data_IF_881899072563
#
_entry.id   IF_881899072563
#
_cell.length_a   1.000
_cell.length_b   1.000
_cell.length_c   1.000
_cell.angle_alpha   90.00
_cell.angle_beta   90.00
_cell.angle_gamma   90.00
#
_symmetry.space_group_name_H-M   'P 1'
#
loop_
_entity.id
_entity.type
_entity.pdbx_description
1 polymer ?
#
# COMPACT_ATOMS: atom_id res chain seq x y z
N UNK A 1 5.86 -11.41 1.44
CA UNK A 1 5.65 -12.22 2.56
C UNK A 1 5.55 -11.18 4.07
N UNK A 2 4.78 -11.37 4.56
CA UNK A 2 3.89 -10.78 5.60
C UNK A 2 5.05 -10.93 6.91
N UNK A 3 5.92 -9.34 6.82
CA UNK A 3 6.79 -9.19 8.01
C UNK A 3 6.82 -7.61 9.08
N UNK A 4 5.75 -7.77 9.47
CA UNK A 4 5.78 -6.06 10.14
C UNK A 4 6.73 -6.14 11.67
N UNK A 5 7.39 -4.81 11.18
CA UNK A 5 8.57 -4.87 12.68
C UNK A 5 8.78 -3.32 12.69
N UNK A 6 8.00 -3.12 13.79
CA UNK A 6 7.94 -1.29 13.64
C UNK A 6 9.63 -0.89 14.34
N UNK A 7 10.59 -1.38 13.44
CA UNK A 7 11.74 -0.61 14.42
C UNK A 7 12.47 -0.05 13.13
N UNK A 8 11.95 0.82 12.59
CA UNK A 8 12.61 2.18 11.83
C UNK A 8 12.77 1.79 10.44
N UNK A 9 12.36 0.64 10.24
CA UNK A 9 12.70 -0.09 8.34
C UNK A 9 11.32 -0.30 8.15
N UNK A 10 10.73 0.02 7.25
CA UNK A 10 9.56 -0.66 6.38
C UNK A 10 9.60 -1.99 6.29
N UNK A 11 8.72 -2.96 6.32
CA UNK A 11 8.94 -4.01 5.97
C UNK A 11 7.59 -4.75 5.64
N UNK A 12 7.38 -5.54 4.57
CA UNK A 12 5.87 -5.82 4.52
C UNK A 12 4.66 -6.14 4.89
N UNK A 13 4.10 -5.70 4.72
CA UNK A 13 2.29 -5.62 5.58
C UNK A 13 2.37 -3.85 6.64
N UNK A 14 3.31 -3.17 6.41
CA UNK A 14 3.53 -2.18 7.14
C UNK A 14 2.76 -1.23 6.23
N UNK A 15 2.08 0.10 6.33
CA UNK A 15 1.26 0.85 6.03
C UNK A 15 2.04 2.33 5.92
N UNK A 16 3.17 2.75 5.02
CA UNK A 16 3.91 4.19 5.43
C UNK A 16 3.12 4.99 4.52
N UNK A 17 3.58 6.45 4.92
CA UNK A 17 3.04 7.50 4.35
C UNK A 17 4.20 8.04 3.30
N UNK A 18 3.62 8.34 2.06
CA UNK A 18 4.66 8.45 1.17
C UNK A 18 4.09 10.03 0.01
N UNK A 19 5.09 10.23 -0.95
CA UNK A 19 4.53 11.01 -1.51
C UNK A 19 4.57 10.54 -2.83
N UNK A 20 3.33 10.24 -3.79
CA UNK A 20 2.70 9.42 -5.03
C UNK A 20 2.80 10.58 -6.07
N UNK A 21 3.18 9.93 -7.06
CA UNK A 21 3.07 10.75 -8.13
C UNK A 21 1.88 10.28 -9.01
N UNK A 22 0.62 11.44 -9.32
CA UNK A 22 -0.25 11.53 -10.09
C UNK A 22 0.15 10.61 -11.22
N UNK A 23 -0.53 9.40 -12.00
CA UNK A 23 -0.41 8.67 -13.02
C UNK A 23 -0.47 10.00 -14.44
N UNK A 24 -1.35 10.72 -14.12
CA UNK A 24 -1.82 11.42 -15.49
C UNK A 24 -0.59 12.70 -15.68
N UNK A 25 0.32 12.94 -14.27
CA UNK A 25 1.09 14.08 -14.92
C UNK A 25 2.48 13.62 -13.24
N UNK A 26 3.39 13.20 -13.32
CA UNK A 26 4.79 12.75 -12.66
C UNK A 26 5.16 13.86 -12.05
N UNK A 27 5.03 14.84 -12.36
CA UNK A 27 5.88 16.11 -11.65
C UNK A 27 4.91 16.51 -11.13
N UNK A 28 3.75 16.25 -10.37
CA UNK A 28 2.48 16.16 -9.35
C UNK A 28 2.41 14.95 -8.52
N UNK A 29 1.92 15.18 -7.48
CA UNK A 29 1.68 14.23 -6.51
C UNK A 29 1.23 14.46 -5.63
N UNK A 30 0.93 13.34 -4.29
CA UNK A 30 0.34 14.01 -3.11
C UNK A 30 0.95 12.89 -1.78
N UNK A 31 1.37 13.19 -0.47
CA UNK A 31 1.17 11.96 0.18
C UNK A 31 -0.03 11.14 0.23
N UNK A 32 0.19 9.95 0.40
CA UNK A 32 -0.47 8.93 0.42
C UNK A 32 -0.42 8.03 1.34
N UNK A 33 -1.26 6.83 2.24
CA UNK A 33 -0.59 5.68 2.74
C UNK A 33 -0.48 4.70 1.57
N UNK A 34 0.87 4.37 1.49
CA UNK A 34 0.58 2.82 0.73
C UNK A 34 1.23 1.79 1.53
N UNK A 35 0.46 0.41 1.28
CA UNK A 35 1.11 -0.64 1.55
C UNK A 35 2.22 -1.29 1.46
N UNK A 36 3.14 -1.53 2.03
CA UNK A 36 4.91 -2.41 1.50
C UNK A 36 4.02 -3.71 1.33
N UNK A 37 4.40 -4.16 0.07
CA UNK A 37 4.19 -5.52 -0.35
C UNK A 37 5.18 -6.48 -0.39
N UNK A 38 6.19 -5.87 -0.83
CA UNK A 38 7.74 -6.68 -1.44
C UNK A 38 8.88 -5.87 -0.82
N UNK A 39 10.20 -6.32 -1.13
CA UNK A 39 11.21 -5.04 -1.20
C UNK A 39 11.63 -5.82 -2.71
N UNK A 40 12.30 -4.75 -3.76
CA UNK A 40 13.12 -4.74 -4.68
C UNK A 40 14.09 -5.43 -4.87
N UNK A 41 15.25 -5.55 -5.40
CA UNK A 41 16.44 -6.25 -5.10
C UNK A 41 17.45 -5.11 -4.69
N UNK A 42 17.24 -4.21 -5.33
CA UNK A 42 17.92 -2.65 -5.34
C UNK A 42 17.56 -2.15 -3.87
N UNK A 43 16.60 -3.05 -3.00
CA UNK A 43 16.17 -2.55 -1.60
C UNK A 43 15.47 -1.55 -1.38
N UNK A 44 14.92 -0.90 -2.70
CA UNK A 44 13.41 0.03 -2.44
C UNK A 44 12.25 -0.82 -2.25
N UNK A 45 11.61 -0.07 -1.87
CA UNK A 45 10.17 -1.02 -1.39
C UNK A 45 9.19 -1.30 -2.38
N UNK A 46 8.25 -2.10 -2.55
CA UNK A 46 7.58 -2.30 -3.73
C UNK A 46 5.84 -1.96 -2.85
N UNK A 47 4.89 -0.78 -3.01
CA UNK A 47 3.94 -0.56 -2.45
C UNK A 47 2.73 -0.37 -3.27
N UNK A 48 1.39 -0.25 -2.45
CA UNK A 48 0.56 -0.72 -3.06
C UNK A 48 -0.23 0.87 -2.66
N UNK A 49 -0.90 1.80 -3.13
CA UNK A 49 -1.37 2.72 -2.74
C UNK A 49 -2.60 2.52 -2.37
N UNK A 50 -3.02 3.48 -0.91
CA UNK A 50 -4.98 3.59 -0.52
C UNK A 50 -5.31 4.60 -0.48
N UNK A 51 -6.78 4.07 -0.56
CA UNK A 51 -7.47 5.17 -0.65
C UNK A 51 -8.90 5.13 0.16
N UNK A 52 -9.44 6.50 0.16
CA UNK A 52 -10.71 5.99 1.08
C UNK A 52 -12.11 6.67 0.48
N UNK A 53 -11.48 6.80 -0.42
CA UNK A 53 -12.87 7.36 -1.24
C UNK A 53 -13.69 6.22 -2.31
N UNK A 54 -15.11 6.22 -1.51
CA UNK A 54 -16.06 5.00 -1.37
C UNK A 54 -16.12 4.84 -2.69
N UNK A 55 -15.96 5.73 -3.54
CA UNK A 55 -15.99 5.43 -5.44
C UNK A 55 -15.46 3.94 -5.60
N UNK A 56 -14.38 4.11 -5.06
CA UNK A 56 -13.46 2.94 -5.23
C UNK A 56 -13.87 1.30 -5.05
N UNK A 57 -15.04 1.50 -4.03
CA UNK A 57 -15.39 -0.19 -3.68
C UNK A 57 -15.99 -0.76 -5.12
N UNK A 58 -16.14 -0.16 -6.33
CA UNK A 58 -17.22 -0.65 -7.82
C UNK A 58 -15.86 -0.94 -8.70
N UNK A 59 -14.56 -0.50 -8.25
CA UNK A 59 -13.71 -0.45 -8.76
C UNK A 59 -13.13 -2.28 -8.99
N UNK A 60 -13.06 -2.79 -10.27
CA UNK A 60 -12.23 -4.19 -9.90
C UNK A 60 -10.50 -4.31 -9.28
N UNK A 61 -9.96 -2.95 -10.17
CA UNK A 61 -8.48 -2.69 -9.40
C UNK A 61 -8.30 -2.53 -7.69
N UNK A 62 -9.37 -1.95 -7.28
CA UNK A 62 -9.26 -1.80 -5.88
C UNK A 62 -10.04 -2.51 -5.04
N UNK A 63 -9.29 -3.29 -3.95
CA UNK A 63 -9.59 -4.54 -2.98
C UNK A 63 -9.83 -3.58 -1.68
N UNK A 64 -11.15 -3.76 -1.34
CA UNK A 64 -11.78 -3.07 0.22
C UNK A 64 -10.59 -4.01 1.35
N UNK A 65 -10.13 -3.19 1.88
CA UNK A 65 -9.42 -3.93 3.23
C UNK A 65 -10.18 -3.28 4.66
N UNK A 66 -11.42 -2.45 4.63
CA UNK A 66 -11.61 -2.06 5.68
C UNK A 66 -11.08 -1.27 6.24
N UNK A 67 -11.52 -0.58 7.39
CA UNK A 67 -10.83 0.50 8.33
C UNK A 67 -9.33 -0.23 9.01
N UNK A 68 -8.75 1.05 9.30
CA UNK A 68 -7.53 1.02 10.12
C UNK A 68 -6.61 2.02 10.83
N UNK A 69 -5.91 2.08 11.38
CA UNK A 69 -5.22 3.20 12.06
C UNK A 69 -4.56 4.08 11.63
N UNK A 70 -4.10 3.48 10.21
CA UNK A 70 -3.87 4.27 8.79
C UNK A 70 -4.85 5.51 8.41
N UNK A 71 -6.14 5.37 8.74
CA UNK A 71 -7.19 6.40 8.28
C UNK A 71 -7.53 6.77 9.96
N UNK A 72 -7.03 8.28 9.98
CA UNK A 72 -7.61 8.98 11.05
C UNK A 72 -9.09 9.24 11.44
N UNK A 73 -9.79 9.47 10.55
CA UNK A 73 -11.09 8.73 10.34
C UNK A 73 -11.85 8.12 10.38
N UNK A 74 -10.82 7.03 10.42
CA UNK A 74 -11.59 5.57 10.54
C UNK A 74 -12.70 4.92 9.27
N UNK A 75 -12.04 5.79 8.06
CA UNK A 75 -13.17 5.43 7.19
C UNK A 75 -12.75 3.90 6.67
N UNK A 76 -13.79 3.17 5.36
CA UNK A 76 -12.88 1.91 5.11
C UNK A 76 -11.95 2.49 4.00
N UNK A 77 -11.08 1.48 3.76
CA UNK A 77 -9.93 1.34 2.38
C UNK A 77 -9.54 1.11 1.86
N UNK A 78 -9.02 0.95 0.78
CA UNK A 78 -8.95 0.19 -0.68
C UNK A 78 -7.61 0.33 -0.84
N UNK A 79 -7.24 -0.75 -1.37
CA UNK A 79 -5.76 -0.85 -2.08
C UNK A 79 -6.14 -1.17 -3.52
N UNK A 80 -5.34 -0.40 -4.19
CA UNK A 80 -4.82 -0.45 -5.83
C UNK A 80 -3.83 -1.64 -5.97
N UNK A 81 -4.64 -2.45 -6.63
CA UNK A 81 -3.70 -3.66 -6.88
C UNK A 81 -2.85 -3.42 -8.43
N UNK A 82 -3.60 -2.48 -9.46
CA UNK A 82 -3.15 -2.56 -10.69
C UNK A 82 -1.83 -1.93 -11.14
N UNK A 83 -1.20 -0.58 -9.96
CA UNK A 83 -0.31 -0.17 -10.25
C UNK A 83 1.05 -0.25 -8.58
N UNK A 84 1.76 -0.69 -9.42
CA UNK A 84 2.93 -0.85 -8.26
C UNK A 84 3.91 0.16 -7.96
N UNK A 85 4.20 0.84 -6.89
CA UNK A 85 5.10 1.69 -6.45
C UNK A 85 6.13 1.19 -6.10
N UNK A 86 7.36 2.04 -6.38
CA UNK A 86 8.75 1.62 -6.21
C UNK A 86 8.52 3.19 -5.31
N UNK A 87 9.11 2.79 -3.98
CA UNK A 87 9.25 3.42 -2.87
C UNK A 87 10.83 3.52 -2.47
N UNK A 88 11.48 4.54 -2.45
CA UNK A 88 12.73 4.95 -1.82
C UNK A 88 12.34 4.35 -0.53
N UNK A 89 13.03 3.82 0.67
CA UNK A 89 13.13 3.70 2.07
C UNK A 89 13.46 5.55 2.30
N UNK A 90 14.29 5.91 1.82
CA UNK A 90 14.79 7.49 2.36
C UNK A 90 13.23 8.37 1.94
N UNK A 91 12.34 7.99 1.17
CA UNK A 91 11.46 8.68 0.53
C UNK A 91 9.96 8.93 1.67
N UNK A 92 10.52 8.02 2.55
CA UNK A 92 9.22 7.60 3.29
C UNK A 92 8.87 8.92 4.61
N UNK A 93 7.93 9.25 4.51
CA UNK A 93 7.55 10.11 5.89
C UNK A 93 7.45 9.98 7.02
N UNK A 94 6.78 8.94 7.02
CA UNK A 94 6.06 8.80 8.68
C UNK A 94 5.60 7.04 8.31
N UNK A 95 5.82 6.21 8.80
CA UNK A 95 5.18 4.73 9.46
C UNK A 95 3.56 5.35 9.97
N UNK A 96 2.79 4.72 9.31
CA UNK A 96 1.39 4.76 9.30
C UNK A 96 0.69 3.30 10.43
N UNK A 97 0.66 2.35 10.47
CA UNK A 97 0.23 1.09 10.97
C UNK A 97 1.14 0.18 10.28
N UNK A 98 0.18 -1.07 10.97
CA UNK A 98 0.44 -2.53 10.00
C UNK A 98 -1.05 -3.10 9.78
N UNK A 99 -0.92 -3.73 8.85
CA UNK A 99 -1.87 -4.15 8.07
C UNK A 99 -2.21 -5.62 8.85
N UNK A 100 -3.72 -5.73 9.75
CA UNK A 100 -3.55 -7.15 9.61
C UNK A 100 -3.20 -8.47 8.80
N UNK A 101 -2.64 -9.28 9.37
CA UNK A 101 -2.45 -10.26 8.60
C UNK A 101 -3.23 -11.20 7.67
N UNK A 102 -4.66 -11.07 8.12
CA UNK A 102 -5.58 -12.27 7.03
C UNK A 102 -5.68 -11.02 6.07
N UNK A 103 -5.69 -9.49 6.30
CA UNK A 103 -6.31 -8.43 5.21
C UNK A 103 -4.79 -8.75 4.71
N UNK A 104 -3.56 -8.54 4.53
CA UNK A 104 -2.46 -8.77 3.91
C UNK A 104 -2.38 -9.94 3.20
N UNK A 105 -3.19 -10.81 3.83
CA UNK A 105 -3.14 -12.01 2.87
C UNK A 105 -3.92 -12.15 1.81
N UNK A 106 -5.27 -11.41 2.21
CA UNK A 106 -6.00 -11.10 0.85
C UNK A 106 -5.10 -10.43 -0.10
N UNK A 107 -4.66 -9.17 -0.11
CA UNK A 107 -3.96 -9.05 -0.97
C UNK A 107 -3.42 -9.84 -1.72
N UNK A 108 -2.30 -10.48 -1.05
CA UNK A 108 -1.26 -11.04 -1.67
C UNK A 108 -1.97 -12.05 -2.70
N UNK A 109 -3.28 -12.41 -2.03
CA UNK A 109 -3.78 -13.93 -2.71
C UNK A 109 -4.40 -12.80 -4.37
N UNK A 110 -4.82 -12.01 -4.41
CA UNK A 110 -5.24 -11.21 -5.10
C UNK A 110 -4.36 -10.90 -6.35
N UNK A 111 -3.12 -10.20 -5.96
CA UNK A 111 -1.94 -9.83 -6.91
C UNK A 111 -1.49 -11.62 -7.14
N UNK A 112 -1.51 -12.53 -6.85
CA UNK A 112 -0.91 -14.20 -7.00
C UNK A 112 -1.82 -14.37 -8.39
N UNK A 113 -2.99 -14.01 -8.06
CA UNK A 113 -3.81 -14.86 -8.74
C UNK A 113 -4.61 -13.72 -9.86
N UNK A 114 -4.63 -12.75 -9.91
CA UNK A 114 -5.21 -11.63 -11.07
C UNK A 114 -4.40 -10.55 -11.30
N UNK A 115 -2.86 -10.76 -10.96
CA UNK A 115 -1.91 -9.51 -11.63
C UNK A 115 -0.64 -10.26 -11.48
N UNK A 116 -0.36 -11.44 -11.97
CA UNK A 116 1.08 -12.26 -12.24
C UNK A 116 2.08 -12.08 -10.98
N UNK A 117 1.77 -11.97 -10.08
CA UNK A 117 2.75 -12.11 -8.73
C UNK A 117 2.99 -13.55 -8.38
N UNK A 118 4.39 -13.53 -8.00
CA UNK A 118 4.44 -14.95 -7.61
C UNK A 118 4.56 -14.83 -5.97
#
# INVERSE_FOLDING_TARGET
SYQPDLDGAADPGEIVWTWVPYEEDASQGKDRPVLVVARAGDGDLLGLMLSSQEHRRDDENWLPVGSGPWDREGRDSFVRLDRVLEVPEHGIRREGAVMPADRFERVAAELRSGYGWN
#
